data_IF_426994936429
#
_entry.id   IF_426994936429
#
_cell.length_a   1.000
_cell.length_b   1.000
_cell.length_c   1.000
_cell.angle_alpha   90.00
_cell.angle_beta   90.00
_cell.angle_gamma   90.00
#
_symmetry.space_group_name_H-M   'P 1'
#
loop_
_entity.id
_entity.type
_entity.pdbx_description
1 polymer ?
#
# COMPACT_ATOMS: atom_id res chain seq x y z
N UNK A 1 -4.68 23.35 19.76
CA UNK A 1 -3.56 23.05 18.64
C UNK A 1 -4.04 22.15 17.64
N UNK A 2 -4.47 22.17 16.45
CA UNK A 2 -4.71 21.07 15.40
C UNK A 2 -3.76 19.96 15.70
N UNK A 3 -3.76 19.05 16.02
CA UNK A 3 -2.82 17.67 15.81
C UNK A 3 -2.56 17.31 14.57
N UNK A 4 -1.46 17.39 13.90
CA UNK A 4 -1.06 17.30 12.44
C UNK A 4 -1.23 16.08 12.31
N UNK A 5 -1.52 15.03 11.54
CA UNK A 5 -1.85 13.82 11.05
C UNK A 5 -0.60 13.71 10.41
N UNK A 6 0.25 12.36 11.07
CA UNK A 6 1.51 12.05 10.72
C UNK A 6 1.27 10.38 9.84
N UNK A 7 1.75 10.11 9.00
CA UNK A 7 1.49 9.23 7.99
C UNK A 7 2.91 8.42 8.35
N UNK A 8 3.63 7.47 8.24
CA UNK A 8 4.72 6.69 8.46
C UNK A 8 4.45 5.57 7.39
N UNK A 9 5.19 5.94 5.64
CA UNK A 9 5.12 4.62 4.73
C UNK A 9 6.33 3.63 4.54
N UNK A 10 6.63 2.35 4.97
CA UNK A 10 7.79 1.40 4.68
C UNK A 10 7.12 0.87 3.41
N UNK A 11 8.19 1.04 2.49
CA UNK A 11 8.42 0.62 1.50
C UNK A 11 8.71 -0.80 1.05
N UNK A 12 8.11 -1.72 0.42
CA UNK A 12 8.91 -3.14 -0.27
C UNK A 12 9.47 -3.99 1.11
N UNK A 13 8.59 -4.66 1.90
CA UNK A 13 9.36 -5.74 2.68
C UNK A 13 10.02 -7.17 2.07
N UNK A 14 11.44 -7.24 1.98
CA UNK A 14 11.52 -8.03 1.07
C UNK A 14 12.41 -9.28 2.32
N UNK A 15 11.69 -10.58 2.22
CA UNK A 15 12.09 -11.83 2.64
C UNK A 15 12.33 -11.74 4.13
N UNK A 16 12.80 -12.68 4.82
CA UNK A 16 13.32 -12.32 6.40
C UNK A 16 14.25 -11.06 6.86
N UNK A 17 15.52 -11.06 5.89
CA UNK A 17 16.25 -9.61 6.34
C UNK A 17 14.99 -8.42 6.48
N UNK A 18 14.02 -7.76 5.55
CA UNK A 18 12.85 -7.10 5.61
C UNK A 18 12.11 -6.49 6.58
N UNK A 19 11.70 -8.67 7.05
CA UNK A 19 10.96 -8.55 8.00
C UNK A 19 11.62 -8.39 9.31
N UNK A 20 12.77 -9.16 9.72
CA UNK A 20 13.85 -8.60 10.95
C UNK A 20 13.73 -6.83 10.89
N UNK A 21 14.14 -6.21 10.12
CA UNK A 21 14.56 -5.24 10.18
C UNK A 21 13.19 -4.29 10.62
N UNK A 22 12.34 -4.17 9.70
CA UNK A 22 10.81 -3.99 10.48
C UNK A 22 10.67 -3.84 11.98
N UNK A 23 10.82 -5.31 12.46
CA UNK A 23 10.62 -6.03 13.55
C UNK A 23 11.28 -5.15 14.79
N UNK A 24 12.74 -5.09 14.43
CA UNK A 24 13.28 -4.30 15.36
C UNK A 24 13.72 -2.72 14.75
N UNK A 25 12.80 -2.23 13.58
CA UNK A 25 13.36 -0.63 13.61
C UNK A 25 11.87 0.19 13.58
N UNK A 26 11.19 -0.77 13.18
CA UNK A 26 9.30 0.60 13.05
C UNK A 26 9.03 0.73 14.49
N UNK A 27 8.99 0.33 15.34
CA UNK A 27 8.50 0.33 16.59
C UNK A 27 9.49 1.67 17.48
N UNK A 28 10.21 1.73 17.08
CA UNK A 28 11.44 2.97 16.82
C UNK A 28 11.35 3.94 16.51
N UNK A 29 11.47 4.07 15.02
CA UNK A 29 10.64 5.01 14.19
C UNK A 29 9.84 5.44 14.31
N UNK A 30 8.08 4.46 14.62
CA UNK A 30 7.23 5.58 14.60
C UNK A 30 6.84 6.32 15.85
N UNK A 31 7.47 5.79 16.98
CA UNK A 31 7.56 6.84 18.57
C UNK A 31 8.78 7.90 17.81
N UNK A 32 9.55 8.22 17.56
CA UNK A 32 10.44 9.16 16.84
C UNK A 32 9.55 10.15 16.09
N UNK A 33 9.37 9.34 15.23
CA UNK A 33 8.28 10.80 14.49
C UNK A 33 6.75 10.82 14.83
N UNK A 34 6.16 10.29 15.81
CA UNK A 34 4.87 10.13 16.04
C UNK A 34 4.30 9.97 15.23
N UNK A 35 4.30 9.01 14.58
CA UNK A 35 3.26 8.12 13.69
C UNK A 35 2.05 8.16 14.27
N UNK A 36 0.75 8.23 13.28
CA UNK A 36 -0.67 8.15 13.70
C UNK A 36 -1.08 6.53 13.08
N UNK A 37 -0.65 6.86 11.51
CA UNK A 37 -0.83 5.83 10.71
C UNK A 37 0.36 5.27 10.08
N UNK A 38 0.21 3.82 10.51
CA UNK A 38 1.98 3.20 9.71
C UNK A 38 1.11 2.43 8.41
N UNK A 39 1.97 2.68 7.30
CA UNK A 39 1.14 1.97 5.81
C UNK A 39 2.51 1.27 5.26
N UNK A 40 2.57 -0.04 5.02
CA UNK A 40 3.88 -0.61 4.68
C UNK A 40 3.18 -1.88 3.96
N UNK A 41 4.44 -1.80 2.50
CA UNK A 41 3.95 -2.54 1.27
C UNK A 41 4.80 -4.25 1.67
N UNK A 42 3.72 -5.26 1.94
CA UNK A 42 4.54 -6.41 2.09
C UNK A 42 4.75 -7.56 0.95
N UNK A 43 4.72 -6.97 -0.06
CA UNK A 43 4.38 -7.66 -1.27
C UNK A 43 5.50 -8.75 -1.18
N UNK A 44 6.41 -8.62 -0.66
CA UNK A 44 7.67 -9.43 -1.20
C UNK A 44 8.34 -10.02 0.50
N UNK A 45 7.46 -10.22 1.16
CA UNK A 45 7.46 -10.69 2.70
C UNK A 45 7.90 -12.50 2.86
N UNK A 46 6.93 -13.00 2.06
CA UNK A 46 7.19 -14.02 1.86
C UNK A 46 8.04 -14.93 1.08
N UNK A 47 9.39 -14.89 1.53
CA UNK A 47 11.23 -15.55 0.77
C UNK A 47 10.90 -14.66 -0.53
N UNK A 48 10.67 -13.13 -0.18
CA UNK A 48 11.09 -12.51 -1.37
C UNK A 48 9.82 -12.34 -2.30
N UNK A 49 8.79 -13.17 -2.39
CA UNK A 49 7.51 -13.16 -3.15
C UNK A 49 6.48 -13.44 -2.64
N UNK A 50 5.12 -12.73 -2.42
CA UNK A 50 3.93 -12.34 -1.77
C UNK A 50 4.18 -12.65 -0.43
N UNK A 51 3.40 -12.52 0.06
CA UNK A 51 3.00 -12.90 1.74
C UNK A 51 1.79 -14.12 2.07
N UNK A 52 1.74 -13.76 3.75
CA UNK A 52 0.59 -15.31 3.96
C UNK A 52 0.09 -14.40 4.88
N UNK A 53 -0.78 -14.76 5.49
CA UNK A 53 -1.82 -14.62 6.84
C UNK A 53 -1.08 -14.46 8.21
N UNK A 54 -0.15 -15.57 8.40
CA UNK A 54 0.81 -15.50 9.74
C UNK A 54 1.48 -14.55 9.23
N UNK A 55 2.25 -14.08 8.21
CA UNK A 55 3.23 -12.71 8.15
C UNK A 55 2.67 -11.27 8.22
N UNK A 56 1.44 -11.29 7.78
CA UNK A 56 0.61 -10.28 7.90
C UNK A 56 0.25 -9.85 9.56
N UNK A 57 0.03 -11.14 10.55
CA UNK A 57 0.29 -11.23 11.69
C UNK A 57 1.46 -10.47 12.54
N UNK A 58 2.73 -10.87 12.01
CA UNK A 58 4.01 -11.01 12.42
C UNK A 58 4.03 -8.87 11.89
N UNK A 59 4.09 -8.42 10.71
CA UNK A 59 4.15 -7.16 10.50
C UNK A 59 3.28 -6.36 11.37
N UNK A 60 1.94 -6.60 11.52
CA UNK A 60 1.06 -6.10 12.52
C UNK A 60 1.75 -5.58 14.16
N UNK A 61 1.88 -6.78 14.20
CA UNK A 61 2.47 -6.85 15.46
C UNK A 61 3.92 -5.78 15.80
N UNK A 62 5.09 -5.92 14.58
CA UNK A 62 5.50 -4.74 14.67
C UNK A 62 5.25 -3.23 14.08
N UNK A 63 3.66 -2.94 14.23
CA UNK A 63 3.49 -1.77 14.01
C UNK A 63 2.79 -1.53 13.00
N UNK A 64 2.32 -2.17 11.55
CA UNK A 64 1.63 -1.90 10.49
C UNK A 64 0.25 -1.87 10.22
N UNK A 65 -0.09 -0.40 10.50
CA UNK A 65 -1.90 -0.90 10.16
C UNK A 65 -2.67 -0.71 9.10
N UNK A 66 -2.01 -0.50 8.15
CA UNK A 66 -2.40 -0.92 6.76
C UNK A 66 -1.42 -1.42 5.79
N UNK A 67 -1.65 -2.72 5.24
CA UNK A 67 -0.58 -3.55 4.42
C UNK A 67 -1.28 -3.27 3.03
N UNK A 68 -0.27 -2.46 2.29
CA UNK A 68 -0.24 -2.95 0.61
C UNK A 68 0.97 -3.98 -0.15
N UNK A 69 0.22 -4.10 -1.06
CA UNK A 69 0.65 -5.23 -1.99
C UNK A 69 1.02 -4.91 -3.55
N UNK A 70 1.56 -5.94 -4.12
CA UNK A 70 1.71 -5.50 -5.55
C UNK A 70 1.83 -6.34 -6.61
N UNK A 71 2.40 -6.66 -7.39
CA UNK A 71 2.44 -7.95 -8.39
C UNK A 71 2.54 -9.10 -7.78
N UNK A 72 3.48 -9.42 -6.97
CA UNK A 72 3.42 -10.65 -6.25
C UNK A 72 1.83 -11.07 -5.27
N UNK A 73 0.84 -9.97 -5.30
CA UNK A 73 0.04 -10.45 -4.54
C UNK A 73 -0.61 -11.61 -4.09
N UNK A 74 -0.49 -12.06 -5.41
CA UNK A 74 -0.81 -13.91 -5.69
C UNK A 74 0.13 -15.03 -5.50
N UNK A 75 1.19 -14.91 -5.32
CA UNK A 75 2.31 -15.84 -5.50
C UNK A 75 2.16 -16.81 -4.44
N UNK A 76 1.84 -16.66 -3.26
CA UNK A 76 1.68 -17.52 -2.30
C UNK A 76 -0.05 -18.17 -2.25
N UNK A 77 -0.21 -19.45 -2.64
CA UNK A 77 -1.33 -20.00 -3.36
C UNK A 77 -2.51 -19.88 -1.46
N UNK A 78 -1.86 -20.33 -0.47
CA UNK A 78 -2.78 -20.53 0.80
C UNK A 78 -3.29 -18.37 1.07
N UNK A 79 -2.59 -17.44 0.94
CA UNK A 79 -2.85 -16.24 0.83
C UNK A 79 -3.73 -15.84 -0.36
N UNK A 80 -4.19 -16.52 -1.07
CA UNK A 80 -4.71 -15.82 -1.91
C UNK A 80 -6.66 -16.17 -1.03
N UNK A 81 -6.41 -17.28 -0.66
CA UNK A 81 -7.74 -17.99 0.20
C UNK A 81 -7.53 -17.40 1.14
N UNK A 82 -6.99 -16.73 2.21
CA UNK A 82 -6.77 -15.79 3.42
C UNK A 82 -7.59 -14.31 2.80
N UNK A 83 -7.05 -13.65 2.00
CA UNK A 83 -6.92 -12.62 1.77
C UNK A 83 -8.01 -11.44 2.10
N UNK A 84 -9.52 -12.09 1.61
CA UNK A 84 -10.35 -12.07 1.86
C UNK A 84 -10.93 -11.54 2.58
N UNK A 85 -10.31 -11.80 4.24
CA UNK A 85 -10.84 -12.50 5.78
C UNK A 85 -10.03 -11.25 6.52
N UNK A 86 -8.61 -10.89 5.64
CA UNK A 86 -7.51 -9.92 6.49
C UNK A 86 -7.86 -8.74 6.13
N UNK A 87 -8.56 -8.16 7.49
CA UNK A 87 -8.85 -6.30 7.52
C UNK A 87 -7.33 -5.76 6.99
N UNK A 88 -7.69 -4.57 6.39
CA UNK A 88 -6.80 -3.81 5.86
C UNK A 88 -5.74 -4.18 5.59
N UNK A 89 -5.95 -5.34 4.62
CA UNK A 89 -4.53 -6.06 3.66
C UNK A 89 -4.95 -5.78 1.97
N UNK A 90 -4.42 -4.60 1.59
CA UNK A 90 -5.01 -4.46 0.13
C UNK A 90 -4.29 -4.91 -0.90
N UNK A 91 -4.74 -5.02 -1.80
CA UNK A 91 -4.31 -5.55 -3.50
C UNK A 91 -4.32 -4.30 -4.40
N UNK A 92 -3.50 -4.41 -5.56
CA UNK A 92 -3.90 -3.33 -6.61
C UNK A 92 -5.01 -3.43 -7.03
N UNK A 93 -5.55 -2.12 -6.85
CA UNK A 93 -7.56 -2.13 -7.61
C UNK A 93 -7.76 -2.43 -8.23
N UNK A 94 -6.82 -2.18 -9.81
CA UNK A 94 -7.10 -2.38 -10.83
C UNK A 94 -6.88 -3.59 -11.45
N UNK A 95 -6.64 -4.81 -10.61
CA UNK A 95 -7.24 -6.64 -10.98
C UNK A 95 -8.58 -6.74 -10.98
N UNK A 96 -9.31 -7.38 -11.99
CA UNK A 96 -10.49 -7.64 -12.31
C UNK A 96 -11.17 -7.72 -11.28
N UNK A 97 -12.47 -8.09 -11.37
CA UNK A 97 -13.25 -7.53 -10.22
C UNK A 97 -13.73 -9.02 -9.67
N UNK A 98 -13.54 -10.23 -9.97
CA UNK A 98 -13.43 -11.18 -9.67
C UNK A 98 -11.96 -11.84 -8.53
N UNK A 99 -10.98 -11.06 -8.66
CA UNK A 99 -9.96 -10.93 -7.61
C UNK A 99 -9.95 -10.78 -6.49
N UNK A 100 -9.32 -11.71 -5.18
CA UNK A 100 -9.58 -11.53 -3.78
C UNK A 100 -8.75 -10.33 -3.47
N UNK A 101 -9.69 -10.24 -2.52
CA UNK A 101 -9.82 -9.35 -1.78
C UNK A 101 -10.10 -7.56 -1.84
N UNK A 102 -9.81 -6.97 -1.14
CA UNK A 102 -10.14 -5.54 -1.72
C UNK A 102 -9.05 -4.35 -2.44
N UNK A 103 -8.74 -3.58 -3.02
CA UNK A 103 -7.71 -2.64 -3.75
C UNK A 103 -8.09 -1.26 -2.66
N UNK A 104 -8.47 -0.78 -1.55
CA UNK A 104 -8.62 -0.09 -0.80
C UNK A 104 -9.19 0.01 0.52
N UNK A 105 -9.03 0.70 1.34
CA UNK A 105 -9.59 0.56 2.88
C UNK A 105 -9.84 1.95 3.52
N UNK A 106 -11.05 2.55 4.19
CA UNK A 106 -10.34 3.40 5.07
C UNK A 106 -10.01 3.30 6.31
N UNK A 107 -9.26 3.58 7.25
CA UNK A 107 -8.93 3.57 8.59
C UNK A 107 -8.78 5.13 9.31
N UNK A 108 -8.91 4.97 10.36
CA UNK A 108 -9.32 5.93 11.31
C UNK A 108 -8.04 6.22 12.30
N UNK A 109 -7.19 7.08 11.91
CA UNK A 109 -5.86 8.33 12.53
C UNK A 109 -6.44 9.42 13.37
N UNK A 110 -6.05 9.63 14.58
CA UNK A 110 -5.69 10.69 14.63
C UNK A 110 -6.96 11.84 14.56
N UNK A 111 -8.00 11.05 14.72
CA UNK A 111 -9.23 11.35 14.73
C UNK A 111 -9.91 11.69 13.16
N UNK A 112 -9.39 11.97 12.35
CA UNK A 112 -9.70 11.68 11.05
C UNK A 112 -9.88 10.13 9.93
N UNK A 113 -10.48 10.11 9.14
CA UNK A 113 -10.85 9.09 8.09
C UNK A 113 -9.65 8.95 7.33
N UNK A 114 -9.19 8.39 7.20
CA UNK A 114 -7.69 8.02 5.65
C UNK A 114 -8.40 7.20 4.63
N UNK A 115 -8.54 7.45 3.53
CA UNK A 115 -8.69 6.67 2.36
C UNK A 115 -7.24 5.64 2.01
N UNK A 116 -6.71 4.81 2.16
CA UNK A 116 -5.76 3.92 1.58
C UNK A 116 -5.82 3.19 0.53
N UNK A 117 -5.37 3.43 -0.69
CA UNK A 117 -5.60 2.68 -2.13
C UNK A 117 -4.22 2.38 -2.70
N UNK A 118 -4.44 0.83 -3.23
CA UNK A 118 -3.22 0.37 -3.71
C UNK A 118 -3.27 0.71 -5.17
N UNK A 119 -2.43 0.73 -6.34
CA UNK A 119 -3.13 0.73 -7.47
C UNK A 119 -1.80 -0.06 -7.89
N UNK A 120 -1.51 -0.35 -9.59
CA UNK A 120 -0.82 -1.06 -9.64
C UNK A 120 -0.17 -1.14 -11.62
N UNK A 121 0.79 -0.34 -11.61
CA UNK A 121 1.11 0.30 -13.38
C UNK A 121 0.83 -0.87 -14.48
N UNK A 122 0.90 -0.76 -15.76
CA UNK A 122 0.85 -1.05 -16.67
C UNK A 122 1.88 -1.59 -17.33
N UNK A 123 2.80 -0.53 -17.48
CA UNK A 123 3.99 -0.52 -18.18
C UNK A 123 5.29 -1.72 -17.90
N UNK A 124 5.87 -2.48 -18.60
CA UNK A 124 7.01 -3.25 -17.78
C UNK A 124 6.00 -4.18 -16.99
N UNK A 125 4.83 -4.23 -16.71
CA UNK A 125 4.28 -5.60 -16.19
C UNK A 125 3.48 -6.41 -16.75
N UNK A 126 3.73 -7.46 -16.49
CA UNK A 126 3.50 -9.20 -17.28
C UNK A 126 2.13 -9.39 -17.18
N UNK A 127 1.23 -8.59 -16.07
CA UNK A 127 0.14 -9.14 -15.73
C UNK A 127 -0.75 -8.22 -16.68
N UNK A 128 -2.29 -8.29 -17.48
CA UNK A 128 -3.03 -7.63 -18.37
C UNK A 128 -3.94 -7.47 -17.26
N UNK A 129 -3.75 -5.77 -16.47
CA UNK A 129 -4.90 -5.17 -15.43
C UNK A 129 -5.59 -4.23 -16.25
N UNK A 130 -6.85 -4.03 -15.59
CA UNK A 130 -7.51 -2.70 -15.84
C UNK A 130 -6.84 -1.46 -15.81
N UNK A 131 -7.29 -0.74 -16.14
CA UNK A 131 -6.56 1.11 -16.01
C UNK A 131 -6.54 1.58 -14.75
N UNK A 132 -5.22 2.19 -14.38
CA UNK A 132 -4.96 2.42 -12.65
C UNK A 132 -5.55 3.52 -12.41
N UNK A 133 -5.83 4.74 -13.55
CA UNK A 133 -6.43 5.91 -13.64
C UNK A 133 -7.90 5.80 -13.40
N UNK A 134 -8.55 5.06 -14.07
CA UNK A 134 -9.80 5.06 -14.27
C UNK A 134 -10.50 4.22 -12.43
N UNK A 135 -9.55 3.36 -11.83
CA UNK A 135 -9.28 2.35 -10.78
C UNK A 135 -9.39 3.76 -9.85
N UNK A 136 -8.76 4.40 -9.82
CA UNK A 136 -8.34 5.63 -8.76
C UNK A 136 -9.62 6.57 -8.98
N UNK A 137 -10.01 6.59 -10.09
CA UNK A 137 -11.23 7.63 -10.15
C UNK A 137 -12.51 7.09 -9.48
N UNK A 138 -12.66 5.28 -9.79
CA UNK A 138 -13.76 4.67 -9.17
C UNK A 138 -13.94 4.75 -7.53
N UNK A 139 -12.46 4.25 -7.28
CA UNK A 139 -12.40 4.63 -6.01
C UNK A 139 -13.06 6.20 -5.21
N UNK A 140 -12.15 7.02 -5.40
CA UNK A 140 -12.48 8.42 -5.27
C UNK A 140 -14.04 8.48 -5.17
N UNK A 141 -14.82 8.63 -6.41
CA UNK A 141 -16.31 8.65 -6.64
C UNK A 141 -17.02 8.29 -5.77
N UNK A 142 -16.57 6.65 -5.41
CA UNK A 142 -17.12 5.79 -4.05
C UNK A 142 -16.66 6.33 -2.81
N UNK A 143 -16.23 7.67 -2.70
CA UNK A 143 -15.47 7.87 -1.51
C UNK A 143 -15.87 9.40 -1.84
N UNK A 144 -16.54 10.62 -1.93
CA UNK A 144 -16.61 11.27 -2.07
C UNK A 144 -16.31 12.73 -0.73
N UNK A 145 -16.49 11.81 0.21
CA UNK A 145 -16.34 12.38 1.84
C UNK A 145 -14.78 12.37 2.35
N UNK A 146 -14.03 11.59 1.32
CA UNK A 146 -12.75 11.40 2.03
C UNK A 146 -11.49 12.57 1.91
N UNK A 147 -11.40 13.15 2.69
CA UNK A 147 -10.22 14.09 2.55
C UNK A 147 -8.54 14.02 2.95
N UNK A 148 -8.36 12.64 3.42
CA UNK A 148 -7.16 12.35 3.47
C UNK A 148 -6.86 10.90 2.97
N UNK A 149 -6.03 10.75 1.76
CA UNK A 149 -5.81 10.22 0.32
C UNK A 149 -4.30 9.73 0.28
N UNK A 150 -4.30 8.70 0.84
CA UNK A 150 -3.00 7.51 0.58
C UNK A 150 -2.99 6.64 -0.52
N UNK A 151 -2.58 6.86 -1.57
CA UNK A 151 -2.01 5.99 -2.76
C UNK A 151 -0.82 5.36 -2.72
N UNK A 152 -0.49 4.22 -2.52
CA UNK A 152 0.94 3.34 -3.13
C UNK A 152 0.71 2.45 -4.41
N UNK A 153 1.54 3.84 -5.79
CA UNK A 153 1.22 3.33 -6.74
C UNK A 153 2.22 2.19 -7.37
N UNK A 154 2.15 1.14 -7.42
CA UNK A 154 3.15 0.02 -7.33
C UNK A 154 3.21 -0.38 -8.86
N UNK A 155 4.75 0.27 -9.48
CA UNK A 155 5.06 0.15 -10.99
C UNK A 155 6.34 0.06 -11.65
N UNK A 156 6.94 -0.09 -12.22
CA UNK A 156 8.08 0.09 -12.66
C UNK A 156 8.29 1.43 -13.59
N UNK A 157 8.05 1.47 -14.34
CA UNK A 157 7.77 3.01 -15.30
C UNK A 157 7.79 4.01 -14.18
N UNK A 158 9.01 4.53 -14.35
CA UNK A 158 8.58 6.60 -13.98
C UNK A 158 7.82 7.49 -14.29
N UNK A 159 7.46 6.78 -15.64
CA UNK A 159 6.31 7.99 -16.25
C UNK A 159 4.89 7.95 -15.82
N UNK A 160 5.06 6.21 -15.55
CA UNK A 160 3.98 6.02 -15.04
C UNK A 160 3.40 6.07 -13.83
N UNK A 161 4.49 6.30 -12.98
CA UNK A 161 4.38 7.11 -11.35
C UNK A 161 4.18 8.39 -11.42
N UNK A 162 5.06 9.36 -12.28
CA UNK A 162 4.91 10.59 -12.21
C UNK A 162 3.66 10.87 -12.88
N UNK A 163 2.89 10.04 -14.12
CA UNK A 163 1.67 10.47 -14.76
C UNK A 163 0.32 10.63 -13.67
N UNK A 164 0.94 9.36 -13.08
CA UNK A 164 0.05 9.40 -11.57
C UNK A 164 -0.21 10.01 -10.66
N UNK A 165 0.79 10.61 -10.33
CA UNK A 165 1.16 11.47 -9.29
C UNK A 165 0.28 13.29 -9.89
N UNK A 166 0.79 13.62 -11.54
CA UNK A 166 -0.01 14.52 -11.68
C UNK A 166 -1.55 14.26 -12.20
N UNK A 167 -1.97 13.32 -11.89
CA UNK A 167 -3.45 12.72 -12.40
C UNK A 167 -4.37 13.23 -10.88
N UNK A 168 -3.86 12.71 -10.09
CA UNK A 168 -4.20 12.66 -8.42
C UNK A 168 -3.76 14.23 -7.69
N UNK A 169 -2.74 14.62 -8.58
CA UNK A 169 -3.00 16.28 -7.61
C UNK A 169 -4.20 16.96 -7.23
N UNK A 170 -4.06 17.46 -5.81
CA UNK A 170 -5.55 18.24 -5.51
C UNK A 170 -6.13 17.32 -5.10
N UNK A 171 -6.28 15.64 -5.45
CA UNK A 171 -7.45 14.98 -5.21
C UNK A 171 -6.92 13.95 -4.39
N UNK A 172 -5.64 13.54 -4.03
CA UNK A 172 -5.06 12.73 -3.36
C UNK A 172 -4.32 13.74 -2.10
N UNK A 173 -3.72 13.32 -0.86
CA UNK A 173 -2.68 14.21 -0.10
C UNK A 173 -1.43 13.47 -0.12
N UNK A 174 -1.22 11.81 -0.90
CA UNK A 174 0.30 11.60 -0.77
C UNK A 174 -0.01 10.62 -2.46
N UNK A 175 0.94 10.56 -3.48
CA UNK A 175 0.51 9.38 -4.03
C UNK A 175 2.31 8.94 -3.72
N UNK A 176 2.50 7.69 -3.51
CA UNK A 176 3.59 7.22 -3.49
C UNK A 176 3.88 6.33 -3.81
N UNK A 177 5.24 6.07 -5.00
CA UNK A 177 5.74 4.87 -5.82
C UNK A 177 6.39 3.91 -4.89
N UNK A 178 6.25 2.93 -5.47
CA UNK A 178 6.69 1.52 -5.09
C UNK A 178 7.00 0.28 -5.82
N UNK A 179 7.81 -0.75 -5.77
CA UNK A 179 8.24 -1.98 -6.84
C UNK A 179 9.87 -1.89 -7.11
N UNK A 180 9.87 -0.92 -7.24
CA UNK A 180 11.43 -0.96 -8.20
C UNK A 180 13.22 -0.92 -6.98
N UNK A 181 12.29 -1.00 -5.63
CA UNK A 181 13.63 -1.04 -4.65
C UNK A 181 14.39 -0.27 -4.12
N UNK A 182 14.61 0.75 -4.79
CA UNK A 182 15.36 2.06 -5.00
C UNK A 182 15.21 3.24 -4.37
N UNK A 183 15.06 3.61 -3.42
CA UNK A 183 14.58 5.48 -3.35
C UNK A 183 14.60 6.42 -4.48
N UNK A 184 14.17 7.33 -4.41
CA UNK A 184 14.40 8.23 -5.91
C UNK A 184 14.41 9.62 -4.26
N UNK A 185 14.78 10.77 -4.78
CA UNK A 185 15.38 11.94 -4.29
C UNK A 185 14.29 12.81 -4.89
N UNK A 186 13.08 12.33 -5.04
CA UNK A 186 12.41 13.76 -5.78
C UNK A 186 11.01 13.98 -5.22
N UNK A 187 11.28 13.74 -3.43
CA UNK A 187 10.30 14.16 -2.66
C UNK A 187 9.89 15.71 -2.36
#
# INVERSE_FOLDING_TARGET
MADDLRILFVADVVGQPGRDAVKAILPGLKREVEADLTILNGENSAGGFGLTGKLVAELRAAGADVITTGNHVFAQKEFVSELPALERVIRPANYPPQAPGQGWCVVQAAGHDILVMNLMGRIFTMDTLDDPFRAADAILAAHPQAKIIFCDMHAEATSEKTAMGWYLDGRASAVVGTHTHIPTADA
#
